data_IF_060138295346
#
_entry.id   IF_060138295346
#
_cell.length_a   1.000
_cell.length_b   1.000
_cell.length_c   1.000
_cell.angle_alpha   90.00
_cell.angle_beta   90.00
_cell.angle_gamma   90.00
#
_symmetry.space_group_name_H-M   'P 1'
#
loop_
_entity.id
_entity.type
_entity.pdbx_description
1 polymer ?
#
# COMPACT_ATOMS: atom_id res chain seq x y z
N UNK A 1 3.92 -0.91 8.91
CA UNK A 1 3.37 -0.13 8.18
C UNK A 1 2.38 1.20 8.50
N UNK A 2 2.42 2.26 7.99
CA UNK A 2 1.70 3.70 8.33
C UNK A 2 0.91 4.30 7.32
N UNK A 3 -0.53 4.30 7.35
CA UNK A 3 -1.05 4.89 6.08
C UNK A 3 -1.78 6.12 6.62
N UNK A 4 -1.62 7.74 5.95
CA UNK A 4 -2.49 8.53 6.17
C UNK A 4 -3.01 8.66 5.32
N UNK A 5 -4.64 9.10 5.84
CA UNK A 5 -5.61 9.48 5.25
C UNK A 5 -5.68 11.16 5.30
N UNK A 6 -5.55 11.77 4.04
CA UNK A 6 -5.45 13.17 3.66
C UNK A 6 -7.07 13.60 3.14
N UNK A 7 -7.54 14.37 3.50
CA UNK A 7 -9.12 15.06 3.05
C UNK A 7 -9.63 15.64 3.85
N UNK A 8 -10.81 16.64 3.09
CA UNK A 8 -11.70 17.44 3.88
C UNK A 8 -12.66 16.71 4.64
N UNK A 9 -13.68 17.67 5.31
CA UNK A 9 -14.57 17.24 5.88
C UNK A 9 -16.22 16.70 4.91
N UNK A 10 -16.33 15.56 5.05
CA UNK A 10 -17.86 15.17 3.76
C UNK A 10 -16.83 14.91 2.16
N UNK A 11 -15.81 14.35 2.08
CA UNK A 11 -14.92 13.88 1.10
C UNK A 11 -15.55 12.53 0.94
N UNK A 12 -15.69 12.10 1.55
CA UNK A 12 -15.86 10.47 1.46
C UNK A 12 -14.99 9.81 2.52
N UNK A 13 -14.16 9.38 3.34
CA UNK A 13 -13.41 9.05 3.83
C UNK A 13 -13.62 7.52 4.61
N UNK A 14 -14.68 8.58 5.79
CA UNK A 14 -15.65 7.20 6.78
C UNK A 14 -16.34 6.15 5.40
N UNK A 15 -16.70 6.41 4.48
CA UNK A 15 -17.87 6.40 3.52
C UNK A 15 -16.65 4.81 2.96
N UNK A 16 -15.63 5.57 2.35
CA UNK A 16 -14.73 4.59 1.85
C UNK A 16 -13.90 3.44 2.70
N UNK A 17 -13.51 3.66 3.90
CA UNK A 17 -13.01 3.13 4.83
C UNK A 17 -14.13 2.03 5.45
N UNK A 18 -15.69 2.15 5.31
CA UNK A 18 -16.41 0.79 5.67
C UNK A 18 -16.63 0.06 4.76
N UNK A 19 -16.77 0.85 3.53
CA UNK A 19 -16.79 -0.07 2.17
C UNK A 19 -16.27 -0.90 2.07
N UNK A 20 -14.75 -0.14 1.92
CA UNK A 20 -13.54 -1.19 1.55
C UNK A 20 -13.18 -2.30 2.60
N UNK A 21 -14.19 -2.24 3.74
CA UNK A 21 -13.55 -2.92 5.15
C UNK A 21 -14.80 -4.07 4.84
N UNK A 22 -16.01 -4.05 4.35
CA UNK A 22 -16.97 -4.75 3.98
C UNK A 22 -16.81 -5.60 2.72
N UNK A 23 -16.33 -5.51 1.20
CA UNK A 23 -15.63 -5.31 0.05
C UNK A 23 -14.69 -6.28 0.22
N UNK A 24 -13.79 -6.38 1.31
CA UNK A 24 -12.62 -6.84 1.46
C UNK A 24 -12.84 -7.84 2.29
N UNK A 25 -14.41 -8.41 3.17
CA UNK A 25 -14.15 -9.69 3.52
C UNK A 25 -15.03 -10.63 2.92
N UNK A 26 -15.20 -10.10 1.44
CA UNK A 26 -15.93 -11.32 0.25
C UNK A 26 -14.32 -11.81 -0.80
N UNK A 27 -13.27 -11.34 0.06
CA UNK A 27 -11.87 -11.61 -1.17
C UNK A 27 -12.04 -10.84 -2.38
N UNK A 28 -10.78 -9.97 -2.42
CA UNK A 28 -10.82 -9.56 -3.89
C UNK A 28 -9.36 -9.87 -4.40
N UNK A 29 -9.08 -10.87 -5.02
CA UNK A 29 -7.74 -11.27 -5.71
C UNK A 29 -7.34 -11.80 -4.63
N UNK A 30 -7.77 -12.73 -3.98
CA UNK A 30 -7.11 -13.67 -2.77
C UNK A 30 -6.96 -12.42 -1.23
N UNK A 31 -7.10 -11.07 -1.73
CA UNK A 31 -7.36 -10.18 -0.59
C UNK A 31 -7.78 -10.23 0.17
N UNK A 32 -8.08 -9.95 1.71
CA UNK A 32 -8.73 -9.94 2.70
C UNK A 32 -8.58 -8.95 3.60
N UNK A 33 -9.26 -8.21 4.23
CA UNK A 33 -9.14 -7.24 5.34
C UNK A 33 -9.45 -7.75 6.58
N UNK A 34 -8.54 -7.75 7.76
CA UNK A 34 -8.83 -8.29 9.55
C UNK A 34 -8.61 -6.85 10.55
N UNK A 35 -9.48 -6.45 10.58
CA UNK A 35 -9.50 -5.55 12.33
C UNK A 35 -8.78 -6.30 13.23
N UNK A 36 -7.70 -5.43 13.72
CA UNK A 36 -7.39 -5.92 15.29
C UNK A 36 -7.97 -6.02 16.09
N UNK A 37 -8.70 -5.21 16.44
CA UNK A 37 -9.65 -5.41 17.33
C UNK A 37 -11.41 -5.35 17.20
N UNK A 38 -12.16 -6.14 18.06
CA UNK A 38 -13.44 -6.85 17.69
C UNK A 38 -14.59 -5.52 17.42
N UNK A 39 -14.11 -4.59 18.35
CA UNK A 39 -15.41 -2.96 18.23
C UNK A 39 -14.98 -2.47 16.93
N UNK A 40 -14.14 -2.56 16.29
CA UNK A 40 -14.27 -2.14 14.61
C UNK A 40 -14.42 -3.50 13.99
N UNK A 41 -13.93 -4.27 14.31
CA UNK A 41 -14.65 -4.87 13.06
C UNK A 41 -16.19 -4.81 12.85
N UNK A 42 -17.29 -4.94 13.97
CA UNK A 42 -18.44 -4.56 14.15
C UNK A 42 -18.72 -3.55 13.88
N UNK A 43 -18.18 -2.58 14.16
CA UNK A 43 -18.76 -0.70 13.83
C UNK A 43 -18.39 -0.98 11.69
N UNK A 44 -17.47 -0.96 11.60
CA UNK A 44 -17.37 -1.12 10.00
C UNK A 44 -18.25 -2.11 9.61
N UNK A 45 -18.22 -3.40 9.79
CA UNK A 45 -19.41 -4.16 8.74
C UNK A 45 -20.42 -3.20 8.80
N UNK A 46 -21.24 -2.84 10.46
CA UNK A 46 -22.49 -2.93 10.37
C UNK A 46 -22.51 -1.33 9.39
N UNK A 47 -21.29 -0.56 9.55
CA UNK A 47 -21.58 1.29 8.31
C UNK A 47 -21.76 0.58 7.49
N UNK A 48 -20.29 -0.32 6.78
CA UNK A 48 -20.46 -0.94 5.03
C UNK A 48 -22.01 -1.57 4.31
N UNK A 49 -22.76 -2.26 5.66
CA UNK A 49 -24.45 -2.68 5.16
C UNK A 49 -24.94 -1.63 5.13
N UNK A 50 -25.03 -0.49 6.31
CA UNK A 50 -25.73 1.04 5.88
C UNK A 50 -25.44 1.78 5.12
N UNK A 51 -24.06 1.81 4.14
CA UNK A 51 -23.42 2.54 2.83
C UNK A 51 -24.50 1.84 1.71
N UNK A 52 -24.48 0.18 1.95
CA UNK A 52 -24.69 -0.55 1.02
C UNK A 52 -26.70 -0.25 0.78
N UNK A 53 -27.35 0.25 1.97
CA UNK A 53 -28.26 0.50 1.33
C UNK A 53 -29.22 1.60 1.61
N UNK A 54 -27.85 2.52 0.93
CA UNK A 54 -27.69 4.14 0.74
C UNK A 54 -27.91 5.11 2.01
N UNK A 55 -27.69 4.66 3.04
CA UNK A 55 -27.64 4.97 4.42
C UNK A 55 -26.01 5.48 4.69
N UNK A 56 -25.63 6.77 4.76
CA UNK A 56 -24.05 7.78 4.90
C UNK A 56 -23.85 7.66 6.13
N UNK A 57 -22.87 7.72 7.41
CA UNK A 57 -22.40 7.71 7.73
C UNK A 57 -22.59 9.59 8.45
N UNK A 58 -22.88 10.20 9.33
CA UNK A 58 -22.75 11.66 9.34
C UNK A 58 -20.87 12.07 9.57
N UNK A 59 -20.54 13.42 9.37
CA UNK A 59 -19.26 13.55 9.59
C UNK A 59 -18.79 13.41 10.93
N UNK A 60 -17.68 12.35 11.05
CA UNK A 60 -17.23 11.79 12.11
C UNK A 60 -16.37 13.25 13.07
N UNK A 61 -16.46 13.48 14.30
CA UNK A 61 -15.89 14.32 15.50
C UNK A 61 -14.95 13.89 16.13
N UNK A 62 -14.26 12.18 15.40
CA UNK A 62 -12.94 12.27 16.71
C UNK A 62 -11.61 11.44 15.62
N UNK A 63 -10.58 12.09 16.00
CA UNK A 63 -9.66 11.02 15.11
C UNK A 63 -9.54 9.69 15.41
N UNK A 64 -9.27 8.74 14.19
CA UNK A 64 -9.32 7.27 14.65
C UNK A 64 -7.86 6.59 13.93
N UNK A 65 -7.69 6.45 14.94
CA UNK A 65 -6.51 5.09 14.40
C UNK A 65 -6.87 3.75 15.04
N UNK A 66 -6.48 2.69 12.98
CA UNK A 66 -7.38 1.60 12.85
C UNK A 66 -5.84 0.87 13.16
N UNK A 67 -6.06 -0.72 13.28
CA UNK A 67 -5.18 -1.78 13.32
C UNK A 67 -5.75 -2.85 12.33
N UNK A 68 -4.83 -2.76 11.13
CA UNK A 68 -5.51 -3.92 10.28
C UNK A 68 -4.05 -4.91 10.23
N UNK A 69 -4.78 -6.42 9.31
CA UNK A 69 -4.15 -7.09 8.86
C UNK A 69 -4.62 -7.11 7.54
N UNK A 70 -3.59 -7.64 6.47
CA UNK A 70 -3.67 -7.67 5.01
C UNK A 70 -3.60 -9.27 5.10
N UNK A 71 -4.39 -9.90 4.68
CA UNK A 71 -4.34 -11.11 4.40
C UNK A 71 -4.53 -11.50 3.30
N UNK A 72 -3.61 -12.52 2.36
CA UNK A 72 -3.84 -13.55 1.28
C UNK A 72 -4.17 -14.98 1.80
N UNK A 73 -5.48 -15.69 0.77
CA UNK A 73 -5.74 -16.88 1.34
C UNK A 73 -5.77 -17.01 2.51
N UNK A 74 -6.54 -16.44 3.22
CA UNK A 74 -6.36 -16.64 5.07
C UNK A 74 -5.01 -16.71 5.65
N UNK A 75 -3.32 -16.33 5.52
CA UNK A 75 -2.74 -16.30 5.81
C UNK A 75 -2.56 -14.75 5.90
N UNK A 76 -1.75 -14.11 7.44
CA UNK A 76 -1.69 -12.62 7.70
C UNK A 76 -0.43 -12.25 6.82
N UNK A 77 -0.47 -11.43 6.11
CA UNK A 77 0.49 -10.83 5.33
C UNK A 77 1.63 -9.93 6.12
N UNK A 78 0.51 -8.37 5.98
CA UNK A 78 1.00 -7.53 6.55
C UNK A 78 0.21 -6.69 7.11
N UNK A 79 0.77 -6.46 8.74
CA UNK A 79 -0.04 -5.69 9.64
C UNK A 79 0.52 -4.07 9.16
N UNK A 80 -0.62 -3.16 9.21
CA UNK A 80 -0.75 -1.87 8.92
C UNK A 80 -0.83 -1.10 9.87
N UNK A 81 -1.24 0.24 10.35
CA UNK A 81 -2.02 1.15 10.68
C UNK A 81 -2.61 2.15 9.95
N UNK A 82 -3.61 2.92 10.00
CA UNK A 82 -4.13 3.54 9.26
C UNK A 82 -4.61 5.00 10.41
N UNK A 83 -4.18 5.99 9.90
CA UNK A 83 -4.28 7.33 10.40
C UNK A 83 -5.63 8.92 9.48
N UNK A 84 -6.95 7.95 10.26
CA UNK A 84 -7.54 8.99 9.67
C UNK A 84 -7.69 10.27 10.15
N UNK A 85 -7.17 11.38 9.57
CA UNK A 85 -6.89 13.35 9.63
C UNK A 85 -8.37 13.57 9.40
N UNK A 86 -8.94 14.50 10.71
CA UNK A 86 -10.34 15.45 10.14
C UNK A 86 -9.56 16.34 9.35
N UNK A 87 -10.79 17.02 8.77
CA UNK A 87 -10.97 18.23 7.87
C UNK A 87 -10.09 19.13 8.99
N UNK A 88 -10.65 19.24 9.83
CA UNK A 88 -10.00 20.57 11.20
C UNK A 88 -8.45 20.63 10.93
N UNK A 89 -7.58 19.20 11.33
CA UNK A 89 -6.02 19.26 11.34
C UNK A 89 -5.60 20.25 10.18
N UNK A 90 -6.82 19.69 8.97
CA UNK A 90 -6.55 20.64 7.29
C UNK A 90 -6.70 21.95 7.70
N UNK A 91 -7.04 22.44 8.38
CA UNK A 91 -7.83 24.33 8.43
C UNK A 91 -6.86 24.49 9.52
N UNK A 92 -6.45 24.00 10.11
CA UNK A 92 -5.30 24.74 11.33
C UNK A 92 -4.63 25.51 11.00
N UNK A 93 -3.74 26.65 11.65
CA UNK A 93 -3.06 27.02 11.25
C UNK A 93 -1.37 26.60 11.93
N UNK A 94 -0.40 26.26 11.08
CA UNK A 94 0.97 25.40 11.16
C UNK A 94 1.22 25.31 13.23
N UNK A 95 0.83 26.20 13.63
CA UNK A 95 1.14 26.55 15.24
C UNK A 95 -0.08 25.38 15.96
N UNK A 96 -1.42 24.68 15.30
CA UNK A 96 -1.86 24.12 16.31
C UNK A 96 -1.18 22.87 16.67
N UNK A 97 -1.22 22.21 17.63
CA UNK A 97 -0.60 20.88 17.54
C UNK A 97 -1.81 19.92 16.97
N UNK A 98 -2.81 19.60 16.47
CA UNK A 98 -3.41 18.68 15.17
C UNK A 98 -2.44 19.28 14.05
N UNK A 99 -2.40 20.31 13.78
CA UNK A 99 -1.30 20.45 12.50
C UNK A 99 0.06 20.15 12.41
N UNK A 100 0.37 20.37 13.88
CA UNK A 100 1.81 19.09 13.83
C UNK A 100 2.03 17.88 13.98
N UNK A 101 0.91 17.64 14.53
CA UNK A 101 0.83 15.77 14.57
C UNK A 101 0.46 15.20 13.20
N UNK A 102 -0.15 16.15 12.63
CA UNK A 102 -0.54 16.02 10.70
C UNK A 102 0.77 15.72 10.27
N UNK A 103 1.85 16.73 10.42
CA UNK A 103 2.87 17.07 9.65
C UNK A 103 4.16 16.13 9.73
N UNK A 104 3.61 15.25 11.23
CA UNK A 104 4.30 14.39 11.65
C UNK A 104 4.39 13.06 11.51
N UNK A 105 3.25 13.19 11.17
CA UNK A 105 2.30 11.75 10.82
C UNK A 105 2.63 11.55 9.20
N UNK A 106 2.41 12.34 8.56
CA UNK A 106 3.22 12.38 6.95
C UNK A 106 4.27 11.97 6.85
N UNK A 107 5.68 12.66 7.29
CA UNK A 107 7.00 12.17 7.83
C UNK A 107 7.21 11.33 7.72
N UNK A 108 6.47 10.65 8.58
CA UNK A 108 6.41 9.32 8.70
C UNK A 108 5.59 8.25 8.03
N UNK A 109 4.94 8.99 7.47
CA UNK A 109 4.16 7.90 6.54
C UNK A 109 5.23 7.16 5.74
N UNK A 110 4.30 5.46 5.30
CA UNK A 110 4.82 4.42 4.31
C UNK A 110 3.64 4.84 3.02
N UNK A 111 2.69 4.91 3.50
CA UNK A 111 1.81 5.38 2.24
C UNK A 111 1.06 6.67 2.44
N UNK A 112 0.47 7.66 1.82
CA UNK A 112 -0.87 8.72 1.64
C UNK A 112 -1.23 8.35 0.98
N UNK A 113 -2.78 8.46 1.17
CA UNK A 113 -4.13 7.80 0.94
C UNK A 113 -4.71 9.53 0.42
N UNK A 114 -4.67 10.48 -0.19
CA UNK A 114 -5.35 11.67 -0.45
C UNK A 114 -6.74 11.92 -1.43
N UNK A 115 -8.00 11.93 -0.97
CA UNK A 115 -8.99 12.01 -1.14
C UNK A 115 -9.42 13.03 -1.55
N UNK A 116 -10.37 13.26 -2.36
CA UNK A 116 -10.70 14.70 -3.72
C UNK A 116 -11.83 14.12 -3.81
N UNK A 117 -12.70 15.42 -3.52
CA UNK A 117 -14.44 15.20 -3.88
C UNK A 117 -14.52 15.72 -5.58
N UNK A 118 -14.70 14.78 -6.72
CA UNK A 118 -15.21 15.22 -7.56
C UNK A 118 -16.42 16.19 -7.87
N UNK A 119 -17.20 16.27 -7.36
CA UNK A 119 -18.19 16.53 -7.63
C UNK A 119 -18.32 17.99 -7.07
N UNK A 120 -17.89 18.37 -5.92
CA UNK A 120 -17.26 19.44 -5.28
C UNK A 120 -16.15 20.08 -6.46
N UNK A 121 -15.31 19.43 -7.34
CA UNK A 121 -14.70 20.13 -7.93
C UNK A 121 -15.39 20.71 -8.88
N UNK A 122 -16.27 19.66 -10.05
CA UNK A 122 -17.37 20.32 -10.85
C UNK A 122 -17.70 21.04 -10.56
N UNK A 123 -18.17 20.93 -9.65
CA UNK A 123 -19.58 22.48 -9.51
C UNK A 123 -18.45 23.94 -9.16
N UNK A 124 -17.01 23.70 -9.01
CA UNK A 124 -15.78 24.77 -9.01
C UNK A 124 -16.01 25.36 -7.32
N UNK A 125 -16.39 24.83 -6.35
CA UNK A 125 -16.87 24.98 -5.09
C UNK A 125 -15.31 24.92 -4.15
N UNK A 126 -14.16 25.81 -4.69
CA UNK A 126 -13.30 26.06 -4.18
C UNK A 126 -12.93 25.92 -3.06
N UNK A 127 -13.39 26.61 -2.28
CA UNK A 127 -13.45 26.80 -0.74
C UNK A 127 -14.12 26.00 -0.21
N UNK A 128 -15.09 25.16 -0.63
CA UNK A 128 -15.01 23.43 0.05
C UNK A 128 -13.97 22.22 0.01
N UNK A 129 -13.36 22.64 -1.11
CA UNK A 129 -12.37 21.56 -1.28
C UNK A 129 -10.71 21.46 -0.28
N UNK A 130 -10.61 22.49 0.01
CA UNK A 130 -9.12 22.89 0.80
C UNK A 130 -8.27 21.98 -0.08
N UNK A 131 -7.88 21.87 -1.39
CA UNK A 131 -6.87 21.14 -2.28
C UNK A 131 -5.77 21.60 -2.66
N UNK A 132 -6.19 22.93 -2.51
CA UNK A 132 -4.45 23.88 -2.28
C UNK A 132 -3.80 23.33 -1.31
N UNK A 133 -4.19 23.34 0.09
CA UNK A 133 -3.73 22.85 1.07
C UNK A 133 -3.69 21.50 1.14
N UNK A 134 -3.93 20.55 1.11
CA UNK A 134 -3.64 19.10 0.79
C UNK A 134 -3.02 19.02 -0.47
N UNK A 135 -2.90 19.39 -1.55
CA UNK A 135 -1.68 19.39 -2.47
C UNK A 135 -0.18 19.95 -2.00
N UNK A 136 -0.78 20.89 -1.74
CA UNK A 136 0.85 21.49 -0.38
C UNK A 136 0.83 20.52 0.67
N UNK A 137 0.37 19.97 1.45
CA UNK A 137 1.01 19.52 2.58
C UNK A 137 1.33 17.92 2.09
N UNK A 138 0.70 17.31 1.05
CA UNK A 138 1.63 16.42 0.27
C UNK A 138 2.66 16.62 -0.68
N UNK A 139 2.81 17.15 -1.36
CA UNK A 139 3.95 18.09 -1.98
C UNK A 139 4.88 17.76 -1.20
N UNK A 140 4.93 18.61 0.27
CA UNK A 140 6.52 18.69 0.92
C UNK A 140 6.52 17.83 1.82
N UNK A 141 5.15 16.36 2.09
CA UNK A 141 5.38 15.52 2.67
C UNK A 141 6.32 14.45 2.07
N UNK A 142 6.36 14.74 0.35
CA UNK A 142 7.00 13.67 -0.54
C UNK A 142 8.48 14.31 -1.04
N UNK A 143 8.51 15.40 -0.68
CA UNK A 143 9.54 16.26 -1.01
C UNK A 143 11.07 15.76 -0.16
N UNK A 144 12.00 15.96 -0.96
CA UNK A 144 13.34 15.26 -0.73
C UNK A 144 13.30 13.90 0.08
N UNK A 145 12.58 13.33 0.02
CA UNK A 145 12.31 11.67 0.51
C UNK A 145 13.60 10.60 0.54
N UNK A 146 14.29 10.20 0.94
CA UNK A 146 15.12 9.14 0.76
C UNK A 146 14.62 7.73 1.02
N UNK A 147 13.33 7.21 1.16
CA UNK A 147 12.63 6.36 1.56
C UNK A 147 11.19 6.16 0.54
N UNK A 148 10.81 4.88 0.04
CA UNK A 148 10.18 4.67 -0.64
C UNK A 148 8.85 5.11 0.16
N UNK A 149 7.57 5.53 -0.51
CA UNK A 149 6.97 5.88 -0.36
C UNK A 149 5.61 5.80 -1.53
N UNK A 150 4.10 5.34 -0.93
CA UNK A 150 3.32 5.15 -2.07
C UNK A 150 2.09 6.54 -1.66
N UNK A 151 2.12 6.92 -2.85
CA UNK A 151 0.74 8.17 -3.14
C UNK A 151 -0.72 8.20 -3.58
N UNK A 152 -1.69 7.83 -3.05
CA UNK A 152 -2.72 7.56 -4.13
C UNK A 152 -3.23 9.07 -3.99
N UNK A 153 -3.37 9.83 -5.27
CA UNK A 153 -4.85 10.81 -4.73
C UNK A 153 -5.94 9.91 -5.86
N UNK A 154 -6.92 9.90 -4.62
CA UNK A 154 -7.89 9.29 -4.27
C UNK A 154 -9.49 9.97 -4.79
N UNK A 155 -9.44 10.06 -6.10
CA UNK A 155 -10.78 10.85 -6.92
C UNK A 155 -12.04 10.17 -6.41
N UNK A 156 -12.70 10.89 -5.38
CA UNK A 156 -14.50 10.05 -5.12
C UNK A 156 -14.86 10.89 -5.41
N UNK A 157 -16.62 9.84 -5.37
CA UNK A 157 -17.54 10.35 -5.73
C UNK A 157 -17.34 11.09 -7.11
N UNK A 158 -16.92 9.46 -7.90
CA UNK A 158 -16.78 9.55 -9.40
C UNK A 158 -18.13 9.64 -10.56
N UNK A 159 -18.87 8.24 -9.24
CA UNK A 159 -20.75 8.42 -10.11
C UNK A 159 -21.06 9.42 -10.32
N UNK A 160 -20.99 10.90 -9.47
CA UNK A 160 -21.85 12.04 -9.59
C UNK A 160 -21.07 12.65 -10.66
N UNK A 161 -20.03 12.13 -11.28
CA UNK A 161 -19.29 13.01 -12.66
C UNK A 161 -20.03 12.43 -13.86
N UNK A 162 -20.22 12.82 -14.79
CA UNK A 162 -20.67 12.48 -15.92
C UNK A 162 -19.03 11.88 -17.18
N UNK A 163 -18.14 13.27 -16.97
CA UNK A 163 -17.25 12.80 -17.87
C UNK A 163 -15.89 13.55 -17.17
N UNK A 164 -14.62 12.88 -17.30
CA UNK A 164 -13.24 13.46 -16.60
C UNK A 164 -12.76 14.07 -17.37
N UNK A 165 -12.51 15.03 -17.47
CA UNK A 165 -11.85 16.23 -18.50
C UNK A 165 -10.22 16.49 -17.66
N UNK A 166 -9.75 17.33 -18.27
CA UNK A 166 -8.28 18.03 -17.84
C UNK A 166 -8.38 19.20 -16.36
N UNK A 167 -9.50 19.88 -16.77
CA UNK A 167 -9.85 20.96 -15.76
C UNK A 167 -9.86 20.27 -14.22
N UNK A 168 -10.74 19.11 -14.33
CA UNK A 168 -10.98 18.59 -13.16
C UNK A 168 -9.54 17.93 -12.70
N UNK A 169 -8.48 18.07 -13.19
CA UNK A 169 -7.00 16.95 -12.71
C UNK A 169 -5.96 18.70 -12.18
N UNK A 170 -6.16 19.95 -13.25
CA UNK A 170 -5.32 20.80 -13.12
C UNK A 170 -5.19 21.18 -12.09
N UNK A 171 -6.08 20.92 -10.82
CA UNK A 171 -5.06 21.10 -9.94
C UNK A 171 -3.97 20.55 -8.44
N UNK A 172 -4.29 19.06 -9.46
CA UNK A 172 -2.84 17.87 -8.94
C UNK A 172 -1.73 18.39 -9.70
N UNK A 173 -1.77 18.91 -10.74
CA UNK A 173 -0.62 19.02 -12.08
C UNK A 173 1.04 19.58 -10.97
N UNK A 174 0.71 20.23 -9.98
CA UNK A 174 2.03 20.52 -9.05
C UNK A 174 2.86 19.45 -8.46
N UNK A 175 1.32 18.74 -7.70
CA UNK A 175 1.56 17.35 -7.15
C UNK A 175 2.07 16.16 -8.10
N UNK A 176 1.68 15.93 -9.26
CA UNK A 176 1.76 15.15 -10.40
C UNK A 176 3.36 15.34 -10.65
N UNK A 177 3.74 16.16 -10.95
CA UNK A 177 5.35 16.92 -11.26
C UNK A 177 6.10 16.28 -10.21
N UNK A 178 5.71 16.83 -9.14
CA UNK A 178 6.65 16.65 -8.26
C UNK A 178 7.06 14.98 -7.74
N UNK A 179 5.45 14.37 -7.84
CA UNK A 179 5.71 12.59 -7.92
C UNK A 179 6.86 12.21 -9.22
N UNK A 180 6.71 13.19 -10.34
CA UNK A 180 7.12 12.27 -11.27
C UNK A 180 8.44 12.65 -11.63
N UNK A 181 9.29 13.16 -11.19
CA UNK A 181 10.60 13.57 -10.43
C UNK A 181 11.04 13.20 -9.59
N UNK A 182 10.21 12.57 -8.80
CA UNK A 182 10.62 12.08 -7.65
C UNK A 182 11.21 10.05 -7.87
N UNK A 183 12.70 9.71 -7.38
CA UNK A 183 12.72 8.41 -7.87
C UNK A 183 12.46 7.58 -6.79
N UNK A 184 11.58 7.94 -5.60
CA UNK A 184 11.16 7.57 -4.28
C UNK A 184 9.65 7.47 -4.23
N UNK A 185 8.58 7.85 -4.82
CA UNK A 185 7.48 8.23 -4.97
C UNK A 185 6.61 7.69 -6.15
N UNK A 186 5.85 6.04 -5.12
CA UNK A 186 4.88 5.62 -6.22
C UNK A 186 3.44 6.43 -6.44
N UNK A 187 3.50 7.19 -7.48
CA UNK A 187 2.14 7.50 -7.66
C UNK A 187 1.23 7.06 -8.19
N UNK A 188 -0.57 7.34 -7.78
CA UNK A 188 -1.47 6.79 -9.08
C UNK A 188 -2.63 8.00 -8.79
N UNK A 189 -3.23 7.61 -9.53
CA UNK A 189 -4.45 8.82 -9.65
C UNK A 189 -5.90 7.46 -9.56
N UNK A 190 -6.35 7.21 -8.73
CA UNK A 190 -7.40 6.32 -8.28
C UNK A 190 -9.09 6.52 -8.53
N UNK A 191 -9.68 6.78 -9.22
CA UNK A 191 -11.43 7.22 -8.97
C UNK A 191 -11.47 5.86 -8.27
N UNK A 192 -12.61 6.27 -7.80
CA UNK A 192 -13.40 5.72 -6.10
C UNK A 192 -15.13 6.08 -6.18
N UNK A 193 -15.93 5.22 -6.17
CA UNK A 193 -17.11 5.69 -5.65
C UNK A 193 -18.06 4.47 -4.63
N UNK A 194 -18.11 4.67 -3.92
CA UNK A 194 -18.88 4.26 -2.18
C UNK A 194 -20.34 4.26 -2.33
N UNK A 195 -20.70 4.33 -3.46
CA UNK A 195 -22.40 4.29 -3.11
C UNK A 195 -23.35 3.29 -3.33
N UNK A 196 -24.08 3.07 -3.96
CA UNK A 196 -24.65 1.89 -4.15
C UNK A 196 -24.33 0.98 -5.17
N UNK A 197 -23.47 1.72 -5.89
CA UNK A 197 -22.19 0.90 -7.02
C UNK A 197 -20.86 1.06 -6.67
N UNK A 198 -20.25 0.28 -6.07
CA UNK A 198 -18.37 0.36 -6.58
C UNK A 198 -17.79 -0.04 -7.16
N UNK A 199 -17.22 1.52 -7.03
CA UNK A 199 -16.23 1.12 -8.69
C UNK A 199 -14.79 1.49 -7.43
N UNK A 200 -13.88 0.47 -7.69
CA UNK A 200 -12.15 0.34 -7.71
C UNK A 200 -12.28 0.68 -6.31
N UNK A 201 -13.36 0.39 -5.29
CA UNK A 201 -13.19 0.30 -3.45
C UNK A 201 -11.39 -0.08 -2.86
N UNK A 202 -11.26 -1.29 -3.23
CA UNK A 202 -10.28 -1.90 -2.95
C UNK A 202 -8.70 -1.12 -3.15
N UNK A 203 -9.22 -0.65 -4.85
CA UNK A 203 -8.05 -0.10 -5.15
C UNK A 203 -6.80 0.48 -4.73
N UNK A 204 -7.18 1.99 -3.56
CA UNK A 204 -6.12 2.62 -3.25
C UNK A 204 -5.56 2.02 -2.04
N UNK A 205 -6.43 1.25 -1.08
CA UNK A 205 -5.51 0.60 -0.07
C UNK A 205 -4.78 -0.68 -0.49
N UNK A 206 -5.00 -1.51 -1.81
CA UNK A 206 -4.08 -2.47 -2.29
C UNK A 206 -2.34 -1.70 -2.68
N UNK A 207 -3.05 -0.50 -3.88
CA UNK A 207 -2.08 0.32 -4.34
C UNK A 207 -0.99 0.57 -2.73
N UNK A 208 -1.56 1.33 -1.84
CA UNK A 208 -0.87 1.84 -0.74
C UNK A 208 0.49 0.57 -0.20
N UNK A 209 -0.55 -0.52 -0.08
CA UNK A 209 0.38 -1.84 0.57
C UNK A 209 1.48 -2.63 -0.24
N UNK A 210 0.77 -1.94 -1.66
CA UNK A 210 2.23 -2.96 -2.62
C UNK A 210 3.27 -2.46 -2.19
N UNK A 211 3.88 -1.01 -2.17
CA UNK A 211 5.16 -0.75 -2.06
C UNK A 211 6.01 -1.50 -0.62
N UNK A 212 5.27 -1.60 0.38
CA UNK A 212 5.56 -2.28 1.75
C UNK A 212 5.87 -4.21 1.60
N UNK A 213 4.82 -4.58 0.86
CA UNK A 213 4.64 -6.10 0.25
C UNK A 213 5.59 -6.15 -0.58
N UNK A 214 6.16 -5.48 -1.72
CA UNK A 214 7.08 -5.51 -2.42
C UNK A 214 8.82 -5.60 -2.00
N UNK A 215 8.57 -4.60 -1.08
CA UNK A 215 10.15 -4.43 0.15
C UNK A 215 10.11 -5.37 0.76
N UNK A 216 9.63 -5.71 1.69
CA UNK A 216 9.26 -7.14 2.54
C UNK A 216 9.47 -8.26 1.30
N UNK A 217 9.63 -8.29 0.56
CA UNK A 217 9.59 -9.37 0.03
C UNK A 217 10.96 -9.27 -0.55
N UNK A 218 11.61 -8.07 -1.16
CA UNK A 218 12.58 -7.87 -2.10
C UNK A 218 13.91 -7.93 -0.63
N UNK A 219 13.46 -7.34 0.58
CA UNK A 219 14.48 -7.81 1.94
C UNK A 219 14.52 -9.23 2.06
N UNK A 220 13.56 -9.62 1.96
CA UNK A 220 13.56 -11.06 2.41
C UNK A 220 14.35 -11.96 1.44
N UNK A 221 13.90 -11.76 -0.14
CA UNK A 221 14.70 -12.54 -0.84
C UNK A 221 16.36 -12.07 -0.42
N UNK A 222 17.01 -10.91 -0.84
CA UNK A 222 18.20 -10.62 -0.14
C UNK A 222 18.55 -11.04 1.08
N UNK A 223 17.87 -11.59 2.30
CA UNK A 223 18.27 -12.19 3.50
C UNK A 223 18.61 -13.70 2.96
N UNK A 224 17.92 -14.28 2.31
CA UNK A 224 17.95 -16.06 1.74
C UNK A 224 19.50 -15.79 1.10
N UNK A 225 19.45 -15.25 0.09
CA UNK A 225 20.56 -15.10 -0.89
C UNK A 225 21.54 -14.76 0.00
N UNK A 226 22.28 -13.58 0.72
CA UNK A 226 23.20 -13.25 1.80
C UNK A 226 22.92 -14.83 2.70
N UNK A 227 21.87 -15.10 3.20
CA UNK A 227 22.72 -16.10 4.20
C UNK A 227 23.00 -17.82 3.63
N UNK A 228 22.08 -17.85 2.13
CA UNK A 228 22.49 -19.43 1.40
C UNK A 228 24.60 -18.97 0.89
N UNK A 229 24.90 -17.94 0.14
CA UNK A 229 26.24 -17.24 -0.12
C UNK A 229 27.06 -17.64 1.16
N UNK A 230 26.86 -17.04 2.11
CA UNK A 230 27.78 -17.35 3.36
C UNK A 230 27.83 -18.68 3.41
N UNK A 231 26.84 -19.66 3.83
CA UNK A 231 26.55 -21.13 3.99
C UNK A 231 27.39 -21.93 2.93
N UNK A 232 27.39 -21.79 1.67
CA UNK A 232 28.26 -21.94 1.07
C UNK A 232 30.07 -21.84 1.01
N UNK A 233 30.36 -20.39 1.22
CA UNK A 233 31.53 -19.78 1.80
C UNK A 233 32.02 -20.69 2.78
N UNK A 234 31.11 -21.17 4.06
CA UNK A 234 31.73 -21.77 5.10
C UNK A 234 31.59 -23.12 4.85
N UNK A 235 31.13 -23.31 3.87
CA UNK A 235 30.99 -25.16 2.80
C UNK A 235 32.89 -25.25 2.47
N UNK A 236 32.86 -24.36 1.42
CA UNK A 236 34.09 -24.59 0.54
C UNK A 236 35.37 -24.01 1.88
N UNK A 237 35.37 -23.88 2.85
CA UNK A 237 36.18 -23.58 3.71
C UNK A 237 36.47 -24.91 4.91
N UNK A 238 35.59 -25.17 4.39
CA UNK A 238 35.39 -26.27 5.41
C UNK A 238 35.92 -27.72 4.36
N UNK A 239 36.12 -27.15 3.56
CA UNK A 239 36.79 -28.42 2.39
C UNK A 239 38.04 -28.51 2.34
N UNK A 240 39.22 -29.09 2.20
CA UNK A 240 40.39 -29.45 2.28
C UNK A 240 41.58 -29.51 3.36
N UNK A 241 43.00 -29.65 3.30
CA UNK A 241 43.91 -29.65 4.51
C UNK A 241 43.55 -28.56 5.12
N UNK A 242 43.66 -27.37 4.78
CA UNK A 242 43.44 -26.45 5.87
C UNK A 242 42.42 -26.34 6.53
N UNK A 243 41.01 -26.67 6.26
CA UNK A 243 39.69 -27.10 6.68
C UNK A 243 39.89 -27.92 7.87
N UNK A 244 40.48 -28.98 7.32
CA UNK A 244 40.74 -30.20 8.05
C UNK A 244 41.36 -29.97 9.23
N UNK A 245 42.28 -29.01 9.09
CA UNK A 245 43.65 -28.51 10.52
C UNK A 245 43.35 -27.35 11.22
N UNK A 246 41.74 -26.41 10.56
CA UNK A 246 41.27 -26.14 11.32
C UNK A 246 40.12 -26.65 12.27
N UNK A 247 39.26 -27.29 11.70
CA UNK A 247 38.54 -28.37 12.60
C UNK A 247 38.85 -28.93 13.69
N UNK A 248 40.22 -29.65 13.68
CA UNK A 248 40.74 -30.03 14.43
C UNK A 248 41.43 -29.29 15.90
N UNK A 249 41.80 -27.66 14.98
CA UNK A 249 41.73 -26.87 16.39
C UNK A 249 40.65 -26.51 16.83
N UNK A 250 39.63 -26.45 15.84
CA UNK A 250 38.51 -25.93 16.52
C UNK A 250 37.72 -26.58 17.80
N UNK A 251 37.10 -28.06 17.43
CA UNK A 251 37.24 -29.09 18.27
C UNK A 251 37.88 -29.26 20.05
N UNK A 252 39.02 -28.70 19.53
CA UNK A 252 40.05 -28.79 21.05
C UNK A 252 40.07 -27.80 22.06
N UNK A 253 39.37 -26.44 21.12
CA UNK A 253 39.46 -25.58 21.90
C UNK A 253 37.83 -25.41 22.12
N UNK A 254 36.89 -26.70 21.43
CA UNK A 254 35.57 -25.75 22.10
C UNK A 254 34.78 -24.56 21.26
N UNK A 255 36.01 -24.35 20.30
CA UNK A 255 35.39 -23.27 18.94
C UNK A 255 34.38 -23.80 17.74
N UNK A 256 33.17 -23.52 17.62
CA UNK A 256 32.20 -23.77 16.76
C UNK A 256 33.12 -23.81 15.48
N UNK A 257 33.01 -25.50 14.84
CA UNK A 257 33.51 -25.35 13.14
C UNK A 257 32.84 -24.58 12.20
N UNK A 258 33.47 -24.65 11.37
CA UNK A 258 33.40 -24.15 9.77
C UNK A 258 31.85 -24.65 9.27
N UNK A 259 31.86 -26.16 9.49
CA UNK A 259 30.83 -26.92 9.06
C UNK A 259 29.62 -26.62 9.58
N UNK A 260 29.59 -26.56 11.14
CA UNK A 260 28.65 -25.87 11.88
C UNK A 260 27.78 -24.43 11.54
N UNK A 261 29.03 -23.42 11.40
CA UNK A 261 28.86 -22.45 10.64
C UNK A 261 28.25 -22.42 9.42
N UNK A 262 28.52 -23.03 8.32
CA UNK A 262 27.74 -23.39 7.27
C UNK A 262 26.57 -23.98 7.52
N UNK A 263 26.06 -24.97 8.27
CA UNK A 263 24.80 -25.57 8.47
C UNK A 263 23.91 -24.35 9.25
N UNK A 264 24.05 -23.21 10.09
CA UNK A 264 24.00 -22.39 10.95
C UNK A 264 23.29 -21.20 10.06
N UNK A 265 24.23 -21.01 8.62
CA UNK A 265 23.68 -19.77 7.77
C UNK A 265 22.63 -20.48 6.96
N UNK A 266 22.80 -22.03 6.21
CA UNK A 266 21.77 -22.68 6.13
C UNK A 266 20.18 -22.81 6.06
N UNK A 267 20.15 -22.75 7.53
CA UNK A 267 19.25 -22.99 8.75
C UNK A 267 18.53 -21.57 8.83
N UNK A 268 19.67 -20.47 8.70
CA UNK A 268 18.97 -19.17 8.49
C UNK A 268 18.48 -18.56 7.28
N UNK A 269 19.22 -19.29 6.01
CA UNK A 269 18.52 -18.98 4.88
C UNK A 269 17.43 -19.53 5.02
N UNK A 270 16.83 -21.17 5.56
CA UNK A 270 15.59 -21.42 4.96
C UNK A 270 14.90 -21.21 5.88
N UNK A 271 14.85 -20.84 7.03
CA UNK A 271 14.16 -19.87 7.51
C UNK A 271 13.85 -18.57 6.99
N UNK A 272 14.40 -17.84 6.30
CA UNK A 272 14.25 -16.42 5.85
C UNK A 272 13.04 -17.00 4.24
N UNK A 273 13.54 -18.09 3.85
CA UNK A 273 12.68 -18.48 2.58
C UNK A 273 11.41 -18.93 2.97
N UNK A 274 11.33 -20.08 3.81
CA UNK A 274 9.72 -19.85 4.23
C UNK A 274 8.82 -18.00 4.32
N UNK A 275 9.48 -17.14 5.34
CA UNK A 275 9.21 -15.95 5.07
C UNK A 275 8.75 -15.33 3.73
N UNK A 276 9.41 -16.00 2.41
CA UNK A 276 9.50 -15.27 1.75
C UNK A 276 8.52 -15.96 0.60
N UNK A 277 8.38 -17.39 0.87
CA UNK A 277 7.43 -18.00 0.01
C UNK A 277 6.00 -17.92 0.44
N UNK A 278 5.48 -17.19 1.81
CA UNK A 278 4.84 -16.60 2.32
C UNK A 278 3.84 -15.15 1.54
N UNK A 279 4.93 -14.90 0.98
CA UNK A 279 4.89 -13.20 0.59
C UNK A 279 4.98 -13.34 -1.01
N UNK A 280 5.88 -14.31 -1.73
CA UNK A 280 6.05 -14.22 -3.19
C UNK A 280 4.52 -13.98 -3.65
N UNK A 281 3.49 -15.11 -3.57
CA UNK A 281 1.94 -14.81 -4.59
C UNK A 281 1.39 -13.26 -4.30
N UNK A 282 1.44 -13.00 -2.58
CA UNK A 282 0.47 -11.83 -2.81
C UNK A 282 1.74 -10.28 -3.38
N UNK A 283 2.80 -10.61 -3.31
CA UNK A 283 3.43 -9.54 -3.96
C UNK A 283 3.35 -9.62 -5.74
N UNK A 284 3.41 -10.43 -6.06
CA UNK A 284 3.43 -10.67 -7.51
C UNK A 284 1.55 -10.31 -7.85
N UNK A 285 0.35 -10.47 -7.42
CA UNK A 285 -0.85 -10.39 -7.41
C UNK A 285 -0.90 -8.69 -7.21
N UNK A 286 -0.32 -8.11 -6.00
CA UNK A 286 -0.34 -6.76 -5.79
C UNK A 286 0.41 -6.30 -6.87
N UNK A 287 1.58 -6.73 -7.90
CA UNK A 287 1.75 -6.11 -9.28
C UNK A 287 0.83 -5.98 -9.83
N UNK A 288 0.19 -7.36 -10.35
CA UNK A 288 -0.68 -7.12 -11.61
C UNK A 288 -1.75 -6.36 -11.33
N UNK A 289 -2.37 -6.12 -9.49
CA UNK A 289 -3.55 -4.94 -9.72
C UNK A 289 -3.18 -3.58 -9.98
N UNK A 290 -1.71 -3.37 -9.47
CA UNK A 290 -1.14 -1.67 -9.34
C UNK A 290 -0.93 -1.61 -10.97
N UNK A 291 -0.28 -2.58 -11.82
CA UNK A 291 -0.11 -2.17 -13.20
C UNK A 291 -1.39 -1.56 -13.64
N UNK A 292 -2.56 -1.99 -13.21
CA UNK A 292 -4.04 -2.17 -14.54
C UNK A 292 -4.13 -0.20 -13.98
N UNK A 293 -3.73 0.30 -12.90
CA UNK A 293 -3.98 1.72 -11.95
C UNK A 293 -3.56 2.35 -13.00
N UNK A 294 -4.01 3.93 -12.97
CA UNK A 294 -3.45 5.32 -13.80
C UNK A 294 -2.20 5.74 -13.06
N UNK A 295 -1.14 4.94 -12.88
CA UNK A 295 0.30 5.45 -12.57
C UNK A 295 0.41 6.79 -13.09
N UNK A 296 0.96 7.45 -11.91
CA UNK A 296 1.96 8.81 -12.49
C UNK A 296 3.46 8.70 -12.72
N UNK A 297 3.60 8.53 -14.02
CA UNK A 297 4.90 8.10 -15.32
C UNK A 297 5.22 9.30 -15.66
N UNK A 298 6.60 9.60 -16.12
CA UNK A 298 7.71 10.87 -16.39
C UNK A 298 6.61 10.83 -18.09
N UNK A 299 6.81 12.32 -18.25
CA UNK A 299 6.52 12.42 -19.33
C UNK A 299 4.85 12.40 -20.24
N UNK A 300 3.59 11.88 -19.34
CA UNK A 300 2.82 11.48 -19.40
C UNK A 300 1.71 12.74 -19.42
N UNK A 301 1.66 13.49 -20.28
CA UNK A 301 0.14 14.88 -20.05
C UNK A 301 -0.71 14.36 -19.19
N UNK A 302 -1.57 15.68 -19.04
CA UNK A 302 -3.25 15.52 -18.36
C UNK A 302 -3.67 14.25 -19.06
N UNK A 303 -4.24 14.75 -20.41
CA UNK A 303 -4.85 14.22 -21.20
C UNK A 303 -4.96 12.89 -21.07
N UNK A 304 -3.66 12.01 -20.87
CA UNK A 304 -3.45 10.68 -21.13
C UNK A 304 -4.12 10.44 -19.50
N UNK A 305 -4.02 10.87 -18.52
CA UNK A 305 -4.36 10.80 -17.73
C UNK A 305 -6.09 10.33 -17.45
N UNK A 306 -6.32 11.31 -18.39
CA UNK A 306 -7.87 11.50 -18.37
C UNK A 306 -8.10 10.44 -19.43
N UNK A 307 -7.73 9.70 -19.69
CA UNK A 307 -8.14 8.43 -20.67
C UNK A 307 -7.86 7.57 -19.71
N UNK A 308 -7.11 7.45 -19.31
CA UNK A 308 -6.24 6.24 -18.48
C UNK A 308 -7.55 5.99 -17.05
N UNK A 309 -8.10 7.43 -16.14
CA UNK A 309 -9.11 6.98 -15.65
C UNK A 309 -10.70 6.87 -16.25
N UNK A 310 -10.73 7.61 -17.27
CA UNK A 310 -11.61 7.38 -17.96
C UNK A 310 -12.03 5.50 -17.99
N UNK A 311 -11.03 4.80 -18.90
CA UNK A 311 -10.74 3.43 -18.74
C UNK A 311 -11.12 2.69 -17.52
N UNK A 312 -10.57 2.16 -16.43
CA UNK A 312 -10.60 2.64 -15.32
C UNK A 312 -12.27 2.86 -14.63
N UNK A 313 -12.45 3.39 -14.52
CA UNK A 313 -13.76 4.04 -14.41
C UNK A 313 -14.53 2.68 -15.30
N UNK A 314 -14.34 2.71 -16.60
CA UNK A 314 -15.62 1.98 -17.04
C UNK A 314 -14.98 -0.10 -17.00
N UNK A 315 -13.79 0.05 -16.44
CA UNK A 315 -13.45 -1.37 -16.73
C UNK A 315 -13.78 -2.43 -15.28
N UNK A 316 -13.36 -1.57 -14.13
CA UNK A 316 -13.87 -2.17 -12.84
C UNK A 316 -15.36 -2.07 -12.52
N UNK A 317 -16.32 -2.66 -12.76
CA UNK A 317 -17.32 -3.58 -12.06
C UNK A 317 -17.08 -4.36 -11.19
N UNK A 318 -16.95 -4.40 -10.08
CA UNK A 318 -17.02 -5.71 -8.99
C UNK A 318 -18.35 -5.85 -9.19
N UNK A 319 -18.75 -7.80 -10.11
CA UNK A 319 -19.86 -8.40 -9.54
C UNK A 319 -19.11 -9.68 -8.92
N UNK A 320 -19.43 -9.47 -7.73
CA UNK A 320 -19.50 -10.79 -6.92
C UNK A 320 -18.49 -12.04 -6.98
N UNK A 321 -18.59 -12.42 -8.47
CA UNK A 321 -18.20 -13.90 -9.21
C UNK A 321 -17.30 -13.63 -9.72
N UNK A 322 -16.24 -13.89 -10.06
CA UNK A 322 -15.04 -14.97 -10.73
C UNK A 322 -13.42 -15.03 -10.40
N UNK A 323 -13.08 -15.88 -10.16
CA UNK A 323 -12.20 -15.97 -10.40
C UNK A 323 -11.14 -17.10 -11.02
N UNK A 324 -10.65 -16.50 -12.01
CA UNK A 324 -9.61 -17.48 -12.96
C UNK A 324 -8.13 -17.04 -13.05
N UNK A 325 -7.77 -17.76 -12.76
CA UNK A 325 -6.01 -18.09 -12.70
C UNK A 325 -5.54 -17.85 -13.89
N UNK A 326 -4.39 -17.00 -14.61
CA UNK A 326 -3.75 -16.98 -15.21
C UNK A 326 -1.81 -17.24 -14.98
N UNK A 327 -1.52 -18.16 -15.24
CA UNK A 327 -0.41 -18.34 -14.76
C UNK A 327 0.70 -18.06 -15.88
N UNK A 328 1.66 -17.51 -16.04
CA UNK A 328 3.12 -17.48 -16.89
C UNK A 328 4.06 -17.57 -16.42
N UNK A 329 5.79 -17.87 -16.65
CA UNK A 329 6.24 -18.03 -15.64
C UNK A 329 7.38 -17.19 -15.41
N UNK A 330 8.05 -16.96 -14.45
CA UNK A 330 9.04 -16.23 -13.64
C UNK A 330 9.94 -17.01 -13.45
N UNK A 331 11.03 -17.40 -14.09
CA UNK A 331 12.05 -18.13 -13.69
C UNK A 331 12.62 -18.01 -11.71
N UNK A 332 12.53 -19.32 -11.20
CA UNK A 332 12.81 -18.95 -9.76
C UNK A 332 14.23 -19.08 -9.33
N UNK A 333 14.64 -18.11 -8.93
CA UNK A 333 16.29 -17.67 -7.84
C UNK A 333 16.73 -18.97 -7.27
N UNK A 334 15.47 -19.82 -7.27
CA UNK A 334 15.78 -20.60 -5.29
C UNK A 334 15.41 -21.78 -5.94
N UNK A 335 15.86 -22.42 -7.12
CA UNK A 335 15.78 -23.79 -7.39
C UNK A 335 16.55 -24.69 -6.54
N UNK A 336 17.58 -24.28 -6.01
CA UNK A 336 18.56 -25.02 -5.10
C UNK A 336 17.08 -25.18 -3.53
N UNK A 337 16.33 -25.02 -3.46
CA UNK A 337 15.48 -25.04 -2.21
C UNK A 337 14.74 -25.85 -2.55
N UNK A 338 14.07 -26.31 -3.55
CA UNK A 338 12.96 -27.16 -4.07
C UNK A 338 13.64 -28.73 -4.18
#
# INVERSE_FOLDING_TARGET
MRIVMLGHTEVGKTTYMASLYGVLQQSVEGFRLKAANSEDHNRLLNLAEKIHQGQYPLATDQRSEYEFKLRYQSKDILSFTWGDYRGGAIRETQDSEQARLLLEDLRQADGIMMFCDCDALLRGNRRSNQLGRMVTLASNAVRDLKRPISLAIILTKVDLVPEFNEDLLFPFSGLIKTIEVSEWVLGALIPVACGTQFINVPMPLLFALHAAVFFKAATLAHLVENHYSKALDWEEKSQGFSGFVRWVNDKWNGATTDKQLAQKEMEKALDKYKDFELIKEPTEALIEIVQKLPLIQKDIILKEYVKKINQAYNGVKFNSRRTGSLYETYSDPFDAFN
#
